data_IF_046605625478
#
_entry.id   IF_046605625478
#
_cell.length_a   1.000
_cell.length_b   1.000
_cell.length_c   1.000
_cell.angle_alpha   90.00
_cell.angle_beta   90.00
_cell.angle_gamma   90.00
#
_symmetry.space_group_name_H-M   'P 1'
#
loop_
_entity.id
_entity.type
_entity.pdbx_description
1 polymer ?
#
# COMPACT_ATOMS: atom_id res chain seq x y z
N UNK A 1 -5.85 -25.44 -11.34
CA UNK A 1 -5.19 -24.14 -12.34
C UNK A 1 -4.04 -23.77 -11.30
N UNK A 2 -2.96 -23.96 -12.33
CA UNK A 2 -1.71 -23.72 -11.38
C UNK A 2 -1.54 -22.18 -10.66
N UNK A 3 -0.95 -22.32 -9.49
CA UNK A 3 -0.68 -20.85 -9.27
C UNK A 3 1.09 -20.78 -9.11
N UNK A 4 0.52 -19.49 -10.72
CA UNK A 4 2.23 -19.22 -10.95
C UNK A 4 2.60 -17.94 -10.52
N UNK A 5 2.18 -17.37 -9.68
CA UNK A 5 3.03 -15.86 -9.47
C UNK A 5 3.44 -16.51 -7.60
N UNK A 6 4.55 -16.51 -6.80
CA UNK A 6 5.45 -15.49 -6.88
C UNK A 6 6.45 -16.54 -6.40
N UNK A 7 7.69 -16.71 -7.23
CA UNK A 7 8.93 -17.22 -7.70
C UNK A 7 10.02 -16.01 -8.17
N UNK A 8 10.06 -14.99 -7.91
CA UNK A 8 11.45 -14.46 -8.57
C UNK A 8 12.41 -13.59 -7.06
N UNK A 9 12.92 -14.60 -6.72
CA UNK A 9 14.30 -13.50 -6.43
C UNK A 9 14.53 -12.64 -7.14
N UNK A 10 14.39 -11.19 -6.79
CA UNK A 10 14.94 -9.98 -7.69
C UNK A 10 16.56 -9.66 -7.79
N UNK A 11 17.29 -10.33 -8.66
CA UNK A 11 18.44 -10.02 -8.99
C UNK A 11 18.25 -8.36 -9.59
N UNK A 12 19.27 -8.03 -8.80
CA UNK A 12 18.95 -6.18 -9.26
C UNK A 12 19.02 -5.40 -10.61
N UNK A 13 19.54 -6.42 -11.41
CA UNK A 13 19.41 -5.91 -13.15
C UNK A 13 17.79 -6.27 -13.29
N UNK A 14 17.20 -7.50 -12.73
CA UNK A 14 15.74 -7.75 -13.30
C UNK A 14 14.91 -6.88 -12.56
N UNK A 15 15.14 -6.07 -11.62
CA UNK A 15 14.29 -5.06 -11.07
C UNK A 15 13.48 -4.26 -11.74
N UNK A 16 12.11 -4.30 -11.92
CA UNK A 16 10.99 -3.14 -12.53
C UNK A 16 11.92 -2.10 -12.84
N UNK A 17 11.38 -1.43 -13.98
CA UNK A 17 11.66 0.03 -14.71
C UNK A 17 11.01 1.11 -14.48
N UNK A 18 11.09 2.18 -15.16
CA UNK A 18 10.00 3.47 -15.89
C UNK A 18 9.67 3.17 -16.83
N UNK A 19 9.94 1.50 -17.61
CA UNK A 19 9.51 1.45 -18.74
C UNK A 19 8.42 0.27 -19.03
N UNK A 20 8.13 -0.38 -17.81
CA UNK A 20 7.08 -0.76 -17.40
C UNK A 20 6.15 0.27 -16.77
N UNK A 21 5.07 -0.30 -17.21
CA UNK A 21 3.40 1.22 -16.74
C UNK A 21 3.20 1.29 -15.46
N UNK A 22 3.39 -0.20 -14.67
CA UNK A 22 3.31 -0.40 -13.49
C UNK A 22 4.02 0.42 -12.50
N UNK A 23 4.99 0.50 -12.98
CA UNK A 23 6.35 1.30 -12.53
C UNK A 23 6.82 2.19 -13.11
N UNK A 24 6.22 3.16 -13.59
CA UNK A 24 6.14 4.36 -14.47
C UNK A 24 6.91 5.64 -13.74
N UNK A 25 6.32 5.86 -12.93
CA UNK A 25 6.98 6.86 -11.96
C UNK A 25 8.32 6.41 -10.71
N UNK A 26 8.28 5.21 -10.92
CA UNK A 26 9.72 4.63 -9.64
C UNK A 26 10.66 3.56 -10.46
N UNK A 27 11.70 4.32 -10.13
CA UNK A 27 12.86 3.47 -10.78
C UNK A 27 14.08 3.05 -9.44
N UNK A 28 13.63 2.05 -9.59
CA UNK A 28 13.92 0.88 -8.57
C UNK A 28 15.48 0.38 -8.69
N UNK A 29 16.10 0.24 -9.79
CA UNK A 29 17.10 -0.11 -10.05
C UNK A 29 18.19 1.00 -10.31
N UNK A 30 17.97 2.56 -9.81
CA UNK A 30 18.69 3.37 -9.99
C UNK A 30 18.64 3.88 -8.42
N UNK A 31 17.76 3.38 -7.52
CA UNK A 31 17.63 3.97 -5.90
C UNK A 31 18.49 3.01 -5.00
N UNK A 32 17.89 1.58 -5.23
CA UNK A 32 18.45 0.38 -4.63
C UNK A 32 20.02 0.38 -4.64
N UNK A 33 21.00 0.88 -3.42
CA UNK A 33 22.03 0.55 -2.89
C UNK A 33 22.72 -0.42 -3.52
N UNK A 34 24.56 -0.57 -4.24
CA UNK A 34 25.07 -1.75 -4.55
C UNK A 34 25.39 -2.64 -3.33
N UNK A 35 25.56 -4.10 -3.46
CA UNK A 35 26.44 -4.81 -2.83
C UNK A 35 25.50 -5.41 -1.04
N UNK A 36 24.17 -4.57 -1.57
CA UNK A 36 23.61 -5.43 -0.19
C UNK A 36 23.40 -6.56 0.04
N UNK A 37 23.55 -7.76 1.28
CA UNK A 37 23.84 -8.79 1.66
C UNK A 37 22.31 -9.04 1.81
N UNK A 38 21.92 -10.14 1.26
CA UNK A 38 20.44 -10.70 1.78
C UNK A 38 20.52 -11.36 3.19
N UNK A 39 19.67 -11.18 3.87
CA UNK A 39 19.39 -11.54 5.18
C UNK A 39 18.08 -12.92 5.25
N UNK A 40 18.20 -13.56 5.51
CA UNK A 40 17.08 -14.60 6.38
C UNK A 40 15.65 -14.05 5.87
N UNK A 41 14.71 -14.46 5.98
CA UNK A 41 13.37 -14.03 5.75
C UNK A 41 12.63 -14.42 7.04
N UNK A 42 12.22 -13.09 7.45
CA UNK A 42 11.24 -12.69 8.83
C UNK A 42 10.15 -13.13 8.56
N UNK A 43 9.20 -14.23 8.85
CA UNK A 43 7.55 -14.08 8.43
C UNK A 43 6.97 -14.09 9.51
N UNK A 44 5.75 -13.07 9.62
CA UNK A 44 4.59 -13.07 10.43
C UNK A 44 3.60 -13.65 10.29
N UNK A 45 2.79 -14.33 10.88
CA UNK A 45 1.52 -14.92 11.17
C UNK A 45 0.88 -14.76 11.61
N UNK A 46 -0.46 -14.28 11.65
CA UNK A 46 -1.50 -13.57 12.67
C UNK A 46 -2.46 -14.26 11.79
N UNK A 47 -3.46 -15.11 12.76
CA UNK A 47 -4.47 -15.53 12.61
C UNK A 47 -5.39 -15.02 14.13
N UNK A 48 -6.74 -14.70 13.58
CA UNK A 48 -7.70 -14.43 14.44
C UNK A 48 -8.84 -15.12 14.29
N UNK A 49 -9.59 -15.90 15.02
CA UNK A 49 -10.77 -17.05 14.87
C UNK A 49 -12.14 -15.89 14.87
N UNK A 50 -12.85 -17.06 14.78
CA UNK A 50 -14.46 -16.59 14.46
C UNK A 50 -14.71 -16.07 15.86
N UNK A 51 -15.37 -14.82 15.12
CA UNK A 51 -16.17 -13.98 16.64
C UNK A 51 -15.02 -13.51 17.61
N UNK A 52 -13.75 -13.49 17.14
CA UNK A 52 -12.82 -13.18 18.46
C UNK A 52 -12.54 -11.42 18.35
N UNK A 53 -12.78 -11.00 19.35
CA UNK A 53 -12.01 -9.18 19.05
C UNK A 53 -11.18 -9.09 20.10
N UNK A 54 -10.17 -9.21 19.52
CA UNK A 54 -8.65 -8.70 19.96
C UNK A 54 -8.32 -6.67 20.31
N UNK A 55 -8.55 -6.76 22.26
CA UNK A 55 -8.93 -5.14 22.42
C UNK A 55 -7.73 -4.80 22.15
N UNK A 56 -6.50 -5.12 22.50
CA UNK A 56 -4.85 -4.92 22.25
C UNK A 56 -4.74 -4.87 20.85
N UNK A 57 -3.87 -4.31 20.37
CA UNK A 57 -3.70 -3.68 19.13
C UNK A 57 -2.51 -5.08 18.70
N UNK A 58 -1.52 -5.65 17.87
CA UNK A 58 -0.53 -6.35 17.57
C UNK A 58 0.26 -5.02 16.86
N UNK A 59 1.17 -4.69 17.49
CA UNK A 59 2.54 -3.98 16.92
C UNK A 59 3.34 -4.59 17.05
N UNK A 60 4.39 -4.48 15.62
CA UNK A 60 5.05 -5.37 14.84
C UNK A 60 6.07 -3.84 14.21
N UNK A 61 7.72 -4.43 14.85
CA UNK A 61 8.64 -3.77 14.05
C UNK A 61 9.48 -4.07 12.93
N UNK A 62 9.17 -3.80 12.43
CA UNK A 62 10.37 -4.13 11.11
C UNK A 62 11.76 -3.37 11.16
N UNK A 63 12.72 -3.66 11.35
CA UNK A 63 14.21 -2.50 11.35
C UNK A 63 14.73 -3.50 10.33
N UNK A 64 15.70 -2.47 9.80
CA UNK A 64 16.97 -2.29 8.78
C UNK A 64 18.08 -2.08 9.41
N UNK A 65 19.15 -2.73 8.52
CA UNK A 65 20.52 -2.52 9.28
C UNK A 65 21.39 -2.28 7.70
N UNK A 66 22.63 -1.27 8.03
CA UNK A 66 23.46 -1.17 7.05
C UNK A 66 23.45 -2.27 5.92
N UNK A 67 23.87 -2.11 4.66
CA UNK A 67 24.53 -3.19 3.76
C UNK A 67 23.79 -4.02 3.58
N UNK A 68 22.36 -4.12 3.83
CA UNK A 68 21.49 -5.24 4.32
C UNK A 68 20.06 -4.86 3.27
N UNK A 69 19.41 -6.15 2.84
CA UNK A 69 18.26 -6.75 2.11
C UNK A 69 17.71 -7.45 3.26
N UNK A 70 16.34 -6.83 3.74
CA UNK A 70 15.26 -8.20 4.38
C UNK A 70 14.13 -8.17 3.63
N UNK A 71 13.44 -9.23 3.20
CA UNK A 71 12.18 -9.53 2.72
C UNK A 71 10.95 -10.28 3.25
N UNK A 72 10.59 -9.13 4.61
CA UNK A 72 9.86 -9.48 5.62
C UNK A 72 8.72 -9.83 4.83
N UNK A 73 7.92 -11.05 5.17
CA UNK A 73 6.29 -11.36 4.74
C UNK A 73 5.77 -11.15 5.95
N UNK A 74 4.45 -10.96 5.69
CA UNK A 74 3.10 -10.59 6.97
C UNK A 74 2.10 -11.47 6.20
N UNK A 75 1.33 -12.41 7.13
CA UNK A 75 0.14 -12.61 6.70
C UNK A 75 -0.60 -12.51 7.82
N UNK A 76 -1.96 -12.38 7.36
CA UNK A 76 -3.00 -11.40 8.50
C UNK A 76 -4.03 -12.21 7.40
N UNK A 77 -4.98 -13.43 8.50
CA UNK A 77 -6.00 -13.65 8.22
C UNK A 77 -7.18 -13.72 9.44
N UNK A 78 -8.13 -12.75 9.19
CA UNK A 78 -9.12 -12.75 9.89
C UNK A 78 -10.64 -13.58 9.39
N UNK A 79 -10.71 -14.53 10.94
CA UNK A 79 -12.27 -15.69 10.44
C UNK A 79 -13.49 -14.93 10.54
N UNK A 80 -14.59 -15.04 9.99
CA UNK A 80 -15.85 -14.56 10.32
C UNK A 80 -16.12 -14.17 11.47
N UNK A 81 -16.64 -12.20 11.30
CA UNK A 81 -16.91 -11.65 12.93
C UNK A 81 -15.57 -11.34 13.40
N UNK A 82 -14.87 -11.94 13.30
CA UNK A 82 -13.26 -11.46 14.34
C UNK A 82 -13.04 -9.75 13.95
N UNK A 83 -11.91 -9.03 14.82
CA UNK A 83 -11.50 -8.14 14.75
C UNK A 83 -10.33 -7.74 15.87
N UNK A 84 -9.54 -6.96 14.56
CA UNK A 84 -8.00 -6.74 15.18
C UNK A 84 -7.85 -5.26 14.73
N UNK A 85 -6.50 -4.61 15.20
CA UNK A 85 -6.14 -3.79 14.85
C UNK A 85 -4.16 -4.21 14.81
N UNK A 86 -3.85 -3.69 13.99
CA UNK A 86 -2.23 -4.32 13.71
C UNK A 86 -1.47 -3.20 13.43
N UNK A 87 -0.48 -2.76 13.79
CA UNK A 87 0.43 -1.52 13.87
C UNK A 87 1.66 -2.00 13.34
N UNK A 88 1.84 -1.74 12.23
CA UNK A 88 3.20 -1.66 11.62
C UNK A 88 4.22 -0.35 11.36
N UNK A 89 5.61 -0.51 12.71
CA UNK A 89 6.48 0.44 12.36
C UNK A 89 7.78 0.08 11.39
N UNK A 90 8.04 0.27 10.71
CA UNK A 90 9.29 0.57 9.88
C UNK A 90 10.78 1.03 10.71
N UNK A 91 11.49 1.08 10.51
CA UNK A 91 12.77 1.80 11.18
C UNK A 91 13.62 1.17 10.98
N UNK A 92 15.05 1.95 11.22
CA UNK A 92 16.53 1.14 10.64
C UNK A 92 17.67 2.12 10.49
N UNK A 93 19.08 1.81 10.54
CA UNK A 93 20.29 2.39 10.62
C UNK A 93 20.92 2.49 9.35
N UNK A 94 21.36 3.20 8.36
CA UNK A 94 21.86 2.94 7.14
C UNK A 94 21.51 2.89 5.73
N UNK A 95 22.21 2.21 5.00
CA UNK A 95 22.12 1.96 3.40
C UNK A 95 21.24 0.99 3.49
N UNK A 96 19.81 0.35 3.42
CA UNK A 96 19.20 -1.02 3.10
C UNK A 96 18.11 -0.58 2.66
N UNK A 97 17.65 -2.19 2.09
CA UNK A 97 16.39 -2.58 1.58
C UNK A 97 15.53 -3.44 2.23
N UNK A 98 14.24 -2.57 2.30
CA UNK A 98 13.20 -3.77 2.86
C UNK A 98 12.22 -3.78 1.93
N UNK A 99 12.52 -5.12 0.97
CA UNK A 99 11.20 -5.60 0.50
C UNK A 99 10.34 -6.60 1.15
N UNK A 100 9.02 -5.85 1.14
CA UNK A 100 8.10 -6.67 2.12
C UNK A 100 6.84 -7.01 0.76
N UNK A 101 6.44 -8.48 1.52
CA UNK A 101 5.16 -8.66 0.69
C UNK A 101 4.46 -9.21 2.04
N UNK A 102 3.05 -8.44 2.14
CA UNK A 102 2.02 -9.07 2.71
C UNK A 102 0.70 -9.34 2.33
N UNK A 103 0.36 -10.06 2.93
CA UNK A 103 -1.04 -10.75 2.56
C UNK A 103 -2.38 -11.02 3.21
N UNK A 104 -3.92 -10.57 3.26
CA UNK A 104 -4.46 -10.39 4.64
C UNK A 104 -5.81 -10.73 3.43
N UNK A 105 -6.70 -11.84 4.24
CA UNK A 105 -8.06 -12.02 4.07
C UNK A 105 -8.58 -11.41 5.68
N UNK A 106 -9.49 -10.76 4.95
CA UNK A 106 -10.47 -10.56 6.27
C UNK A 106 -12.06 -10.79 5.47
N UNK A 107 -12.51 -12.03 6.35
CA UNK A 107 -13.47 -12.78 6.65
C UNK A 107 -14.48 -12.05 6.67
N UNK A 108 -16.02 -12.55 6.62
CA UNK A 108 -17.15 -12.09 6.56
C UNK A 108 -17.33 -11.42 7.74
N UNK A 109 -18.38 -10.56 7.89
CA UNK A 109 -18.14 -9.75 8.48
C UNK A 109 -17.16 -9.00 10.08
N UNK A 110 -16.08 -9.49 9.36
CA UNK A 110 -14.69 -9.48 10.17
C UNK A 110 -14.40 -7.79 10.16
N UNK A 111 -13.41 -7.31 10.57
CA UNK A 111 -12.99 -5.56 11.46
C UNK A 111 -11.22 -6.13 11.07
N UNK A 112 -10.63 -5.12 10.14
CA UNK A 112 -8.92 -5.04 10.08
C UNK A 112 -8.98 -3.93 10.32
N UNK A 113 -8.16 -3.17 11.24
CA UNK A 113 -7.59 -1.76 11.21
C UNK A 113 -6.19 -1.69 11.42
N UNK A 114 -5.69 -1.45 9.98
CA UNK A 114 -4.11 -1.34 9.56
C UNK A 114 -3.76 -0.45 9.25
N UNK A 115 -2.82 0.32 10.46
CA UNK A 115 -1.85 1.37 10.68
C UNK A 115 -0.35 0.94 10.08
N UNK A 116 0.50 1.77 9.52
CA UNK A 116 1.58 1.84 8.93
C UNK A 116 2.13 3.20 9.21
N UNK A 117 3.40 2.78 9.59
CA UNK A 117 4.24 4.15 9.25
C UNK A 117 5.54 3.69 9.80
N UNK A 118 6.38 4.56 8.95
CA UNK A 118 7.52 4.84 8.02
C UNK A 118 8.36 5.57 8.22
N UNK A 119 9.47 5.40 9.12
CA UNK A 119 10.50 6.09 9.93
C UNK A 119 11.75 5.34 10.04
N UNK A 120 11.97 4.67 8.32
CA UNK A 120 12.86 4.60 7.70
C UNK A 120 14.28 5.39 7.42
N UNK A 121 15.25 5.18 7.91
CA UNK A 121 16.60 5.70 7.61
C UNK A 121 16.49 6.38 6.13
N UNK A 122 17.01 7.63 5.83
CA UNK A 122 17.08 8.79 5.00
C UNK A 122 17.57 8.19 3.77
N UNK A 123 18.52 7.24 3.84
CA UNK A 123 19.05 6.50 2.79
C UNK A 123 18.57 5.01 2.23
N UNK A 124 17.56 4.46 3.33
CA UNK A 124 16.74 3.10 2.56
C UNK A 124 15.76 3.23 2.02
N UNK A 125 15.91 1.98 1.57
CA UNK A 125 14.49 1.72 0.45
C UNK A 125 13.45 0.77 1.12
N UNK A 126 12.47 1.30 0.85
CA UNK A 126 10.85 0.18 1.05
C UNK A 126 10.24 0.17 0.33
N UNK A 127 10.29 -1.10 -0.27
CA UNK A 127 9.02 -1.40 -1.16
C UNK A 127 7.95 -2.25 -0.65
N UNK A 128 6.60 -2.49 -0.75
CA UNK A 128 5.57 -3.57 0.38
C UNK A 128 4.74 -3.80 -1.11
N UNK A 129 4.54 -5.05 -1.47
CA UNK A 129 3.56 -5.50 -1.96
C UNK A 129 2.55 -5.77 -1.24
N UNK A 130 1.34 -5.62 -1.17
CA UNK A 130 -0.17 -5.79 -0.22
C UNK A 130 -1.06 -6.11 -1.34
N UNK A 131 -1.34 -7.69 -0.92
CA UNK A 131 -2.83 -8.53 -1.53
C UNK A 131 -3.84 -8.24 -0.47
N UNK A 132 -5.04 -7.98 -1.11
CA UNK A 132 -5.97 -7.67 0.24
C UNK A 132 -7.12 -7.87 -0.03
N UNK A 133 -7.83 -9.72 0.45
CA UNK A 133 -9.04 -10.36 0.18
C UNK A 133 -10.16 -9.78 0.98
N UNK A 134 -11.56 -8.86 0.85
CA UNK A 134 -12.49 -8.37 1.68
C UNK A 134 -13.73 -9.33 1.22
N UNK A 135 -14.14 -9.88 1.93
CA UNK A 135 -15.72 -10.85 2.00
C UNK A 135 -16.57 -10.25 2.38
N UNK A 136 -17.95 -10.68 2.72
CA UNK A 136 -18.85 -10.34 2.52
C UNK A 136 -19.19 -9.58 3.90
N UNK A 137 -19.86 -7.98 4.06
CA UNK A 137 -20.26 -7.04 5.12
C UNK A 137 -18.72 -6.85 5.87
N UNK A 138 -17.81 -7.42 4.97
CA UNK A 138 -16.07 -7.21 6.00
C UNK A 138 -16.09 -5.87 5.79
N UNK A 139 -14.53 -5.27 6.61
CA UNK A 139 -14.08 -4.20 6.82
C UNK A 139 -12.72 -3.71 7.08
N UNK A 140 -12.21 -3.40 5.90
CA UNK A 140 -10.26 -3.28 6.13
C UNK A 140 -10.33 -1.59 6.38
N UNK A 141 -9.38 -1.25 7.25
CA UNK A 141 -9.52 0.56 7.27
C UNK A 141 -7.99 0.16 7.23
N UNK A 142 -7.20 1.04 6.20
CA UNK A 142 -5.86 1.15 6.28
C UNK A 142 -5.48 2.56 6.49
N UNK A 143 -4.21 3.03 6.91
CA UNK A 143 -3.54 4.58 7.22
C UNK A 143 -2.30 4.21 6.96
N UNK A 144 -1.75 4.71 6.32
CA UNK A 144 0.33 4.72 5.85
C UNK A 144 0.29 6.43 6.53
N UNK A 145 1.18 6.51 7.43
CA UNK A 145 2.20 7.85 7.51
C UNK A 145 3.54 7.23 7.35
N UNK A 146 4.07 7.99 5.83
CA UNK A 146 4.97 8.08 5.48
C UNK A 146 5.89 9.45 6.17
N UNK A 147 7.23 9.15 6.65
CA UNK A 147 8.04 10.24 7.32
C UNK A 147 9.74 10.21 6.99
N UNK A 148 10.15 8.79 6.68
CA UNK A 148 11.35 8.25 6.24
C UNK A 148 11.33 7.82 5.18
N UNK A 149 12.31 6.83 4.68
CA UNK A 149 13.37 6.81 3.20
C UNK A 149 13.53 7.29 2.70
N UNK A 150 14.38 6.92 1.50
CA UNK A 150 15.30 8.00 0.12
C UNK A 150 14.02 7.27 -0.14
N UNK A 151 13.61 6.44 -1.10
CA UNK A 151 12.32 5.77 -1.82
C UNK A 151 11.45 4.97 -0.81
N UNK A 152 10.12 5.31 -0.79
CA UNK A 152 9.20 4.40 -1.23
C UNK A 152 8.53 4.18 -2.21
N UNK A 153 8.12 2.85 -2.03
CA UNK A 153 6.84 2.41 -2.94
C UNK A 153 5.48 0.97 -2.24
N UNK A 154 4.58 1.84 -2.09
CA UNK A 154 3.74 0.97 -1.47
C UNK A 154 2.90 0.50 -2.53
N UNK A 155 2.43 -0.90 -2.86
CA UNK A 155 1.99 -1.30 -4.11
C UNK A 155 0.96 -2.14 -3.77
N UNK A 156 -0.66 -1.92 -3.85
CA UNK A 156 -1.64 -2.63 -3.03
C UNK A 156 -2.80 -2.72 -4.10
N UNK A 157 -3.07 -3.90 -3.81
CA UNK A 157 -4.12 -5.00 -4.84
C UNK A 157 -5.01 -4.89 -3.74
N UNK A 158 -6.39 -4.58 -3.49
CA UNK A 158 -7.41 -5.02 -2.73
C UNK A 158 -8.58 -5.38 -3.29
N UNK A 159 -9.46 -6.41 -3.29
CA UNK A 159 -10.12 -7.07 -3.51
C UNK A 159 -11.78 -7.59 -2.67
N UNK A 160 -12.81 -6.72 -3.43
CA UNK A 160 -14.07 -6.81 -2.62
C UNK A 160 -14.95 -7.97 -3.47
N UNK A 161 -14.46 -9.30 -2.66
CA UNK A 161 -14.83 -10.52 -3.41
C UNK A 161 -16.58 -11.08 -2.46
N UNK A 162 -17.09 -10.04 -1.54
CA UNK A 162 -18.50 -10.60 -1.40
C UNK A 162 -19.03 -8.74 -0.85
N UNK A 163 -20.20 -9.09 -1.39
CA UNK A 163 -21.49 -8.04 -0.94
C UNK A 163 -21.07 -6.92 0.28
N UNK A 164 -21.67 -5.97 0.20
CA UNK A 164 -21.28 -4.56 1.07
C UNK A 164 -19.79 -4.49 1.94
N UNK A 165 -19.15 -5.29 0.85
CA UNK A 165 -17.50 -5.06 1.68
C UNK A 165 -16.82 -3.49 1.29
N UNK A 166 -16.65 -3.42 2.58
CA UNK A 166 -15.81 -2.04 2.77
C UNK A 166 -14.03 -2.12 2.84
N UNK A 167 -13.40 -1.39 1.59
CA UNK A 167 -12.36 -1.20 2.43
C UNK A 167 -11.89 0.20 2.02
N UNK A 168 -11.14 0.72 2.75
CA UNK A 168 -10.74 2.55 2.57
C UNK A 168 -8.71 2.31 2.93
N UNK A 169 -7.94 3.00 2.09
CA UNK A 169 -6.97 3.42 2.22
C UNK A 169 -6.85 5.33 2.29
N UNK A 170 -6.08 5.33 3.14
CA UNK A 170 -5.50 6.95 4.07
C UNK A 170 -4.53 6.85 4.15
N UNK A 171 -3.50 7.93 3.68
CA UNK A 171 -2.36 8.01 4.29
C UNK A 171 -1.95 9.60 3.86
N UNK A 172 -0.90 9.50 4.51
CA UNK A 172 -0.32 11.02 4.73
C UNK A 172 1.26 11.32 4.70
N UNK A 173 1.82 11.56 3.36
CA UNK A 173 3.17 11.44 3.10
C UNK A 173 4.00 12.97 3.35
N UNK A 174 4.71 13.06 4.28
CA UNK A 174 5.78 14.50 4.47
C UNK A 174 7.07 14.07 3.65
N UNK A 175 7.24 14.29 2.66
CA UNK A 175 8.66 14.10 2.14
C UNK A 175 9.45 15.73 2.29
N UNK A 176 11.08 15.27 2.01
CA UNK A 176 12.15 16.38 1.93
C UNK A 176 12.91 16.24 1.48
N UNK A 177 14.22 16.61 0.67
CA UNK A 177 15.30 16.53 0.57
C UNK A 177 15.08 15.99 -1.39
N UNK A 178 15.55 14.79 -1.33
CA UNK A 178 15.39 13.66 -2.75
C UNK A 178 14.50 13.37 -2.58
N UNK A 179 13.41 12.87 -1.35
CA UNK A 179 12.46 11.66 -1.42
C UNK A 179 11.98 11.52 -2.22
N UNK A 180 11.52 10.31 -2.49
CA UNK A 180 10.56 9.41 -3.47
C UNK A 180 9.39 8.93 -2.76
N UNK A 181 8.37 9.30 -2.61
CA UNK A 181 6.93 8.25 -2.16
C UNK A 181 5.55 8.09 -3.26
N UNK A 182 6.14 7.17 -2.98
CA UNK A 182 4.98 6.08 -4.56
C UNK A 182 4.29 5.08 -3.34
N UNK A 183 2.62 6.16 -4.06
CA UNK A 183 1.56 5.36 -3.24
C UNK A 183 0.81 4.41 -4.94
N UNK A 184 0.66 3.21 -5.23
CA UNK A 184 0.17 2.76 -6.08
C UNK A 184 -1.08 1.58 -5.30
N UNK A 185 -2.49 1.79 -5.75
CA UNK A 185 -3.84 1.30 -5.24
C UNK A 185 -4.11 0.50 -6.52
N UNK A 186 -4.40 -0.44 -6.43
CA UNK A 186 -5.65 -1.03 -7.65
C UNK A 186 -6.71 -1.81 -6.45
N UNK A 187 -7.98 -1.19 -6.46
CA UNK A 187 -9.22 -2.11 -5.83
C UNK A 187 -10.25 -2.51 -7.01
N UNK A 188 -10.08 -3.67 -7.08
CA UNK A 188 -11.27 -4.63 -7.54
C UNK A 188 -12.81 -4.58 -6.48
N UNK A 189 -13.53 -4.37 -7.61
CA UNK A 189 -14.91 -4.37 -7.34
C UNK A 189 -15.34 -4.87 -7.92
N UNK A 190 -15.44 -6.68 -7.16
CA UNK A 190 -15.77 -7.72 -7.81
C UNK A 190 -17.36 -8.50 -7.10
N UNK A 191 -18.12 -7.43 -6.58
CA UNK A 191 -19.54 -7.76 -5.79
C UNK A 191 -19.86 -6.50 -5.46
N UNK A 192 -21.86 -6.39 -5.92
CA UNK A 192 -22.63 -5.93 -5.71
C UNK A 192 -22.11 -5.11 -3.99
N UNK A 193 -22.73 -3.85 -4.26
CA UNK A 193 -23.29 -2.64 -2.73
C UNK A 193 -21.49 -2.75 -2.29
N UNK A 194 -20.32 -2.68 -2.82
CA UNK A 194 -19.55 -2.71 -1.96
C UNK A 194 -18.97 -1.02 -1.89
N UNK A 195 -18.10 -0.68 -1.10
CA UNK A 195 -17.25 0.60 -1.02
C UNK A 195 -16.37 0.20 -0.82
N UNK A 196 -15.78 1.81 -1.74
CA UNK A 196 -13.88 2.27 -1.42
C UNK A 196 -14.19 3.64 -1.24
N UNK A 197 -12.71 3.73 -0.27
CA UNK A 197 -12.48 5.29 -0.17
C UNK A 197 -10.78 5.26 -0.53
N UNK A 198 -10.37 6.31 -1.22
CA UNK A 198 -8.36 6.59 -1.07
C UNK A 198 -8.75 7.86 -0.77
N UNK A 199 -7.94 8.10 0.32
CA UNK A 199 -7.89 9.57 0.77
C UNK A 199 -6.05 9.67 1.15
N UNK A 200 -5.57 10.43 0.32
CA UNK A 200 -4.01 10.74 0.16
C UNK A 200 -3.46 12.26 0.56
N UNK A 201 -3.05 12.50 1.42
CA UNK A 201 -2.70 14.08 1.36
C UNK A 201 -0.92 13.73 1.25
N UNK A 202 -0.26 14.73 0.91
CA UNK A 202 1.24 14.78 0.36
C UNK A 202 1.33 16.45 0.72
N UNK A 203 2.66 16.55 1.43
CA UNK A 203 3.30 17.76 1.41
C UNK A 203 4.92 17.64 0.88
N UNK A 204 5.73 18.14 0.21
CA UNK A 204 6.76 17.71 -0.74
C UNK A 204 7.54 19.51 -0.64
N UNK A 205 8.28 19.04 0.24
CA UNK A 205 9.66 20.11 0.27
C UNK A 205 11.04 19.62 -0.68
N UNK A 206 11.62 21.03 -0.65
CA UNK A 206 13.55 20.94 -1.34
C UNK A 206 13.07 19.84 -3.04
N UNK A 207 13.70 19.19 -3.11
CA UNK A 207 13.31 18.66 -4.61
C UNK A 207 12.52 16.91 -4.71
N UNK A 208 11.62 16.67 -3.67
CA UNK A 208 10.97 15.50 -2.90
C UNK A 208 9.89 15.00 -3.80
N UNK A 209 10.12 13.93 -4.35
CA UNK A 209 8.56 13.76 -5.38
C UNK A 209 7.73 12.66 -4.50
N UNK A 210 6.74 12.85 -5.20
CA UNK A 210 5.31 12.49 -4.74
C UNK A 210 4.61 11.50 -6.02
N UNK A 211 4.03 10.29 -5.76
CA UNK A 211 3.30 9.61 -6.67
C UNK A 211 2.32 9.23 -6.05
N UNK A 212 0.80 9.63 -6.31
CA UNK A 212 -0.63 8.71 -6.24
C UNK A 212 -0.75 8.26 -7.40
N UNK A 213 -1.31 6.81 -7.60
CA UNK A 213 -2.05 6.01 -9.04
C UNK A 213 -3.10 5.59 -7.94
N UNK A 214 -4.20 6.20 -8.70
CA UNK A 214 -5.27 4.71 -7.79
C UNK A 214 -6.03 4.26 -8.83
N UNK A 215 -6.37 3.02 -8.89
CA UNK A 215 -7.19 2.13 -10.03
C UNK A 215 -8.03 2.02 -9.36
N UNK A 216 -9.69 2.32 -9.43
CA UNK A 216 -10.74 1.44 -9.15
C UNK A 216 -11.20 0.77 -10.57
N UNK A 217 -11.43 -0.46 -10.42
CA UNK A 217 -11.91 -1.53 -11.14
C UNK A 217 -13.72 -1.89 -10.96
N UNK A 218 -14.75 -1.46 -11.69
CA UNK A 218 -15.62 -2.12 -11.05
C UNK A 218 -16.27 -3.21 -12.17
N UNK A 219 -16.21 -4.53 -11.94
CA UNK A 219 -16.99 -5.58 -12.75
C UNK A 219 -18.50 -5.08 -12.88
N UNK A 220 -18.65 -5.82 -13.99
CA UNK A 220 -20.42 -5.47 -14.49
C UNK A 220 -21.59 -5.95 -13.45
N UNK A 221 -20.89 -7.15 -12.65
CA UNK A 221 -21.66 -7.49 -11.04
C UNK A 221 -21.56 -6.90 -10.32
N UNK A 222 -20.88 -6.06 -10.52
CA UNK A 222 -20.88 -5.06 -9.08
C UNK A 222 -21.88 -3.65 -8.83
N UNK A 223 -22.75 -4.13 -8.92
CA UNK A 223 -23.97 -2.68 -9.30
C UNK A 223 -23.36 -2.31 -7.76
N UNK A 224 -24.58 -1.03 -7.48
CA UNK A 224 -24.35 -0.41 -6.23
C UNK A 224 -22.76 -0.01 -5.52
N UNK A 225 -21.81 0.16 -6.39
CA UNK A 225 -20.47 0.52 -5.85
C UNK A 225 -20.60 1.59 -5.23
N UNK A 226 -20.01 2.33 -4.50
CA UNK A 226 -19.75 3.30 -3.91
C UNK A 226 -18.15 3.67 -3.78
N UNK A 227 -17.71 4.27 -4.71
CA UNK A 227 -15.56 4.30 -4.78
C UNK A 227 -15.56 5.82 -5.06
N UNK A 228 -14.88 6.15 -4.13
CA UNK A 228 -14.49 7.42 -3.81
C UNK A 228 -12.62 7.68 -3.91
N UNK A 229 -12.01 8.83 -4.42
CA UNK A 229 -10.53 8.65 -4.42
C UNK A 229 -10.57 9.98 -4.21
N UNK A 230 -9.30 10.44 -3.75
CA UNK A 230 -8.88 11.94 -3.19
C UNK A 230 -7.44 12.20 -3.44
N UNK A 231 -6.65 12.65 -4.10
CA UNK A 231 -5.44 12.81 -3.81
C UNK A 231 -5.14 14.56 -3.53
N UNK A 232 -5.03 14.85 -2.61
CA UNK A 232 -4.31 16.36 -2.08
C UNK A 232 -2.71 16.44 -2.21
N UNK A 233 -2.27 17.36 -2.47
CA UNK A 233 -0.78 17.78 -2.70
C UNK A 233 -0.30 19.32 -2.05
N UNK A 234 0.36 19.50 -1.41
CA UNK A 234 1.04 20.83 -1.04
C UNK A 234 2.23 20.76 -1.55
N UNK A 235 2.85 21.40 -2.17
CA UNK A 235 3.75 21.73 -2.57
C UNK A 235 4.81 23.03 -1.89
N UNK A 236 5.93 23.03 -1.13
CA UNK A 236 6.93 23.84 -0.52
C UNK A 236 7.81 24.63 -0.89
N UNK A 237 8.04 24.10 -2.40
CA UNK A 237 9.64 24.45 -3.12
C UNK A 237 8.95 24.57 -4.76
N UNK A 238 9.65 25.19 -5.58
CA UNK A 238 9.39 25.14 -6.76
C UNK A 238 9.85 23.96 -7.54
N UNK A 239 10.81 23.04 -6.92
CA UNK A 239 11.77 21.66 -7.41
C UNK A 239 10.72 20.49 -6.87
N UNK A 240 9.85 20.77 -6.39
CA UNK A 240 9.22 19.45 -5.57
C UNK A 240 7.97 19.14 -6.99
N UNK A 241 7.86 17.64 -6.85
CA UNK A 241 6.95 17.22 -7.51
C UNK A 241 5.94 16.50 -7.03
N UNK A 242 4.61 16.36 -7.95
CA UNK A 242 3.75 15.43 -7.46
C UNK A 242 2.97 14.99 -8.65
N UNK A 243 2.90 13.81 -8.79
CA UNK A 243 2.48 12.55 -9.99
C UNK A 243 0.97 12.07 -9.17
N UNK A 244 -0.04 12.38 -10.52
CA UNK A 244 -1.29 12.04 -9.44
C UNK A 244 -2.26 11.28 -10.73
N UNK A 245 -2.29 9.95 -10.97
CA UNK A 245 -3.01 9.03 -11.90
C UNK A 245 -3.84 8.81 -11.46
N UNK A 246 -5.13 9.31 -11.20
CA UNK A 246 -6.68 8.55 -10.76
C UNK A 246 -7.23 7.83 -11.77
N UNK A 247 -7.53 6.65 -11.97
CA UNK A 247 -8.65 5.93 -13.18
C UNK A 247 -9.20 4.98 -12.35
N UNK A 248 -10.43 5.50 -13.22
CA UNK A 248 -11.52 4.27 -13.03
C UNK A 248 -12.16 3.67 -14.55
N UNK A 249 -12.01 2.59 -14.17
CA UNK A 249 -12.65 1.64 -15.11
C UNK A 249 -13.63 0.74 -14.73
N UNK A 250 -14.95 1.32 -15.35
CA UNK A 250 -16.19 0.97 -14.77
C UNK A 250 -16.77 -0.08 -15.97
N UNK A 251 -17.40 -1.15 -15.67
CA UNK A 251 -18.41 -2.27 -16.43
C UNK A 251 -20.09 -1.81 -15.95
N UNK A 252 -20.07 -1.50 -14.76
CA UNK A 252 -21.41 -1.30 -14.23
C UNK A 252 -22.30 0.07 -14.13
N UNK A 253 -23.77 -0.21 -14.66
CA UNK A 253 -24.32 0.77 -14.35
C UNK A 253 -24.85 1.86 -13.40
N UNK A 254 -24.69 0.97 -12.34
CA UNK A 254 -25.75 1.80 -11.09
C UNK A 254 -24.79 1.88 -10.15
N UNK A 255 -23.76 2.87 -10.23
CA UNK A 255 -22.93 2.80 -9.33
C UNK A 255 -23.03 5.03 -9.26
N UNK A 256 -21.95 4.58 -7.88
CA UNK A 256 -21.23 6.19 -7.97
C UNK A 256 -19.91 6.02 -7.36
N UNK A 257 -18.71 6.23 -8.60
CA UNK A 257 -17.54 6.52 -8.29
C UNK A 257 -17.03 8.00 -9.06
N UNK A 258 -16.36 8.30 -8.08
CA UNK A 258 -15.66 9.41 -8.50
C UNK A 258 -14.08 9.66 -7.87
N UNK A 259 -13.43 10.69 -8.52
CA UNK A 259 -12.15 10.60 -8.05
C UNK A 259 -11.64 12.26 -8.25
N UNK A 260 -10.79 12.22 -7.52
CA UNK A 260 -10.57 14.00 -7.23
C UNK A 260 -8.70 14.55 -7.34
N UNK A 261 -8.28 15.00 -7.64
CA UNK A 261 -6.95 15.32 -7.58
C UNK A 261 -6.26 17.03 -7.68
N UNK A 262 -5.98 17.57 -6.62
CA UNK A 262 -5.44 18.49 -6.09
C UNK A 262 -3.95 18.79 -5.84
N UNK A 263 -3.64 19.80 -6.64
CA UNK A 263 -1.99 19.94 -6.36
C UNK A 263 -1.80 21.60 -6.06
N UNK A 264 -1.80 21.94 -5.17
CA UNK A 264 -1.38 23.43 -5.07
C UNK A 264 -0.06 23.94 -4.32
N UNK A 265 0.69 25.07 -4.34
CA UNK A 265 1.64 25.56 -3.82
C UNK A 265 1.34 26.68 -2.66
N UNK A 266 1.78 26.35 -1.26
CA UNK A 266 2.02 27.44 -0.15
C UNK A 266 2.26 29.01 -0.52
#
# INVERSE_FOLDING_TARGET
MKDKAVRNLLNIHDLPTPKDERWKYTNLPRAVPDGLTQQDTREEIIHIKRGENCEQPVDILWTGEEGTIHQPKLSITLEEGAQLTVIERFTGVGNYWQNMQTEITVGKNARLNHIRVIEDSAAAINTNMVSISADQDSVYSGFSLNLGAKMQRHDIHAILNGANGEVSFNGLNLLGGDQHGDTTILIEHAAPHCRSNQFYRTILDDKARGVFQGKVHVHQIAQKTDGYQLSNAILLSDKAEMDTKPELEIYADDVKCSHGATTGQL
#
